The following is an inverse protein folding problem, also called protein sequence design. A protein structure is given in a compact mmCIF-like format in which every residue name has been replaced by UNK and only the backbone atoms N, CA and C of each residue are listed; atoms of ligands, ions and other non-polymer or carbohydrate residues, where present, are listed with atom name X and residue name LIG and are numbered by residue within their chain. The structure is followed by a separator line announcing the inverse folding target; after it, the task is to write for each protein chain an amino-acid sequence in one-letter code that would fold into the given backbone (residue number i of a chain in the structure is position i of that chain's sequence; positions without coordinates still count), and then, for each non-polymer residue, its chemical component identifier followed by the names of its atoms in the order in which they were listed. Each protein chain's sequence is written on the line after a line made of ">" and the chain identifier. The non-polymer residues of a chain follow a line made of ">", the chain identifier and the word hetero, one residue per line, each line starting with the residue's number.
data_IF_994153739798
#
_entry.id   IF_994153739798
#
_cell.length_a   1.000
_cell.length_b   1.000
_cell.length_c   1.000
_cell.angle_alpha   90.00
_cell.angle_beta   90.00
_cell.angle_gamma   90.00
#
_symmetry.space_group_name_H-M   'P 1'
#
loop_
_entity.id
_entity.type
_entity.pdbx_description
1 polymer ?
#
# COMPACT_ATOMS: atom_id res chain seq x y z
N UNK A 1 12.14 15.40 -24.50
CA UNK A 1 10.97 15.98 -24.94
C UNK A 1 9.66 15.84 -23.63
N UNK A 2 9.69 16.96 -22.39
CA UNK A 2 8.29 17.11 -21.72
C UNK A 2 7.30 16.69 -22.34
N UNK A 3 6.43 15.88 -21.44
CA UNK A 3 5.16 16.00 -22.04
C UNK A 3 4.13 16.61 -21.03
N UNK A 4 3.66 17.72 -21.76
CA UNK A 4 3.06 18.99 -21.16
C UNK A 4 1.54 19.02 -21.60
N UNK A 5 0.26 18.68 -20.54
CA UNK A 5 -0.77 18.36 -21.07
C UNK A 5 -1.38 19.26 -19.77
N UNK A 6 -1.97 20.25 -20.14
CA UNK A 6 -3.02 21.44 -19.52
C UNK A 6 -4.86 20.94 -19.82
N UNK A 7 -5.62 21.20 -19.21
CA UNK A 7 -6.69 21.20 -19.30
C UNK A 7 -7.35 19.74 -19.58
N UNK A 8 -6.71 18.85 -19.27
CA UNK A 8 -6.63 17.56 -19.59
C UNK A 8 -8.14 16.78 -19.65
N UNK A 9 -9.10 17.19 -19.02
CA UNK A 9 -10.31 17.09 -18.95
C UNK A 9 -11.15 17.48 -20.32
N UNK A 10 -10.81 19.15 -20.33
CA UNK A 10 -11.60 19.41 -22.02
C UNK A 10 -10.91 19.05 -22.78
N UNK A 11 -9.49 18.70 -23.07
CA UNK A 11 -9.09 18.23 -24.42
C UNK A 11 -9.94 16.58 -24.98
N UNK A 12 -9.85 15.75 -23.33
CA UNK A 12 -10.62 14.58 -23.65
C UNK A 12 -12.17 14.62 -24.21
N UNK A 13 -12.60 15.72 -24.04
CA UNK A 13 -14.14 16.00 -24.29
C UNK A 13 -14.21 16.97 -25.46
N UNK A 14 -13.30 18.08 -26.45
CA UNK A 14 -13.41 18.78 -27.29
C UNK A 14 -13.26 18.37 -28.66
N UNK A 15 -13.34 16.57 -28.49
CA UNK A 15 -13.42 16.57 -29.85
C UNK A 15 -14.95 16.12 -30.82
N UNK A 16 -15.69 16.84 -30.17
CA UNK A 16 -16.77 16.82 -30.44
C UNK A 16 -17.18 17.86 -31.58
N UNK A 17 -16.06 18.37 -32.58
CA UNK A 17 -16.04 18.52 -33.76
C UNK A 17 -16.42 16.92 -34.89
N UNK A 18 -17.05 16.26 -34.50
CA UNK A 18 -17.30 14.67 -35.06
C UNK A 18 -16.04 14.42 -35.76
N UNK A 19 -14.75 14.21 -34.74
CA UNK A 19 -13.52 14.33 -35.46
C UNK A 19 -12.67 12.85 -34.80
N UNK A 20 -12.83 11.41 -34.66
CA UNK A 20 -12.54 10.77 -34.33
C UNK A 20 -11.02 10.74 -33.63
N UNK A 21 -10.56 11.01 -32.36
CA UNK A 21 -9.01 11.14 -32.04
C UNK A 21 -8.15 10.65 -32.65
N UNK A 22 -7.39 10.28 -33.45
CA UNK A 22 -6.20 9.47 -33.77
C UNK A 22 -5.88 8.38 -32.83
N UNK A 23 -5.61 6.94 -33.52
CA UNK A 23 -5.29 5.73 -32.25
C UNK A 23 -4.01 6.40 -31.63
N UNK A 24 -3.44 7.24 -32.07
CA UNK A 24 -1.56 7.48 -31.06
C UNK A 24 -2.20 8.58 -29.72
N UNK A 25 -2.95 9.59 -30.35
CA UNK A 25 -3.44 10.50 -29.17
C UNK A 25 -4.48 9.91 -28.42
N UNK A 26 -5.30 8.87 -28.97
CA UNK A 26 -5.84 7.73 -27.50
C UNK A 26 -5.15 6.95 -26.66
N UNK A 27 -4.28 6.24 -27.66
CA UNK A 27 -3.14 5.26 -26.12
C UNK A 27 -2.77 6.28 -25.74
N UNK A 28 -2.31 7.24 -25.71
CA UNK A 28 -1.91 8.34 -24.73
C UNK A 28 -2.37 9.34 -23.79
N UNK A 29 -3.85 9.49 -24.29
CA UNK A 29 -4.87 9.81 -23.50
C UNK A 29 -5.21 8.38 -22.36
N UNK A 30 -5.32 7.32 -22.76
CA UNK A 30 -5.07 6.48 -21.66
C UNK A 30 -4.56 6.14 -21.41
N UNK A 31 -3.13 6.43 -21.38
CA UNK A 31 -1.79 6.19 -20.46
C UNK A 31 -1.89 7.65 -19.31
N UNK A 32 -1.83 8.26 -20.11
CA UNK A 32 -2.00 9.85 -18.95
C UNK A 32 -3.32 9.51 -17.73
N UNK A 33 -4.45 8.88 -18.76
CA UNK A 33 -5.40 8.63 -17.73
C UNK A 33 -5.10 7.30 -16.92
N UNK A 34 -4.14 6.57 -16.71
CA UNK A 34 -3.49 5.47 -16.05
C UNK A 34 -2.93 6.01 -14.90
N UNK A 35 -1.98 7.24 -15.23
CA UNK A 35 -1.18 8.00 -13.96
C UNK A 35 -2.35 8.62 -13.23
N UNK A 36 -3.32 9.08 -13.63
CA UNK A 36 -4.09 10.26 -13.08
C UNK A 36 -4.72 9.03 -11.94
N UNK A 37 -5.25 7.87 -12.84
CA UNK A 37 -6.08 6.84 -11.72
C UNK A 37 -5.10 6.26 -10.64
N UNK A 38 -3.68 6.13 -10.92
CA UNK A 38 -2.76 5.69 -9.75
C UNK A 38 -2.51 6.57 -8.97
N UNK A 39 -1.87 7.45 -9.32
CA UNK A 39 -1.86 8.70 -8.41
C UNK A 39 -3.00 9.47 -7.49
N UNK A 40 -4.20 9.72 -7.97
CA UNK A 40 -5.68 9.77 -7.21
C UNK A 40 -6.07 8.78 -6.47
N UNK A 41 -6.03 7.56 -7.11
CA UNK A 41 -6.75 6.59 -5.96
C UNK A 41 -5.66 6.52 -4.98
N UNK A 42 -4.48 6.76 -4.48
CA UNK A 42 -3.96 6.36 -3.47
C UNK A 42 -4.01 7.61 -1.86
N UNK A 43 -3.50 7.44 -0.83
CA UNK A 43 -4.12 7.78 0.47
C UNK A 43 -3.24 8.50 0.40
N UNK A 44 -1.61 9.03 0.08
CA UNK A 44 -0.94 9.96 -0.02
C UNK A 44 -0.89 11.20 -0.57
N UNK A 45 -0.86 12.26 -0.39
CA UNK A 45 -0.85 13.75 -1.54
C UNK A 45 0.34 13.99 -0.95
N UNK A 46 1.28 14.72 -2.28
CA UNK A 46 2.54 15.21 -2.00
C UNK A 46 3.85 14.26 -2.08
N UNK A 47 3.32 12.87 -2.01
CA UNK A 47 4.98 11.97 -1.87
C UNK A 47 4.83 11.26 -3.39
N UNK A 48 6.10 10.74 -4.19
CA UNK A 48 6.22 9.93 -4.97
C UNK A 48 5.69 9.31 -4.90
N UNK A 49 4.51 8.81 -5.69
CA UNK A 49 3.81 7.71 -5.59
C UNK A 49 4.91 6.32 -7.11
N UNK A 50 5.25 5.27 -6.33
CA UNK A 50 5.81 4.28 -7.32
C UNK A 50 4.74 3.23 -7.49
N UNK A 51 4.29 4.06 -8.97
CA UNK A 51 3.19 3.53 -9.84
C UNK A 51 3.45 2.15 -10.53
N UNK A 52 2.65 1.10 -10.50
CA UNK A 52 2.18 0.33 -11.59
C UNK A 52 2.51 0.06 -12.97
N UNK A 53 2.17 1.25 -13.13
CA UNK A 53 2.16 2.21 -14.82
C UNK A 53 3.04 1.73 -15.23
N UNK A 54 3.10 1.27 -16.34
CA UNK A 54 4.62 0.46 -17.39
C UNK A 54 4.91 1.87 -17.69
N UNK A 55 6.03 2.13 -18.46
CA UNK A 55 6.69 3.35 -19.24
C UNK A 55 6.15 2.87 -21.15
N UNK A 56 5.64 3.80 -21.44
CA UNK A 56 5.09 3.45 -22.88
C UNK A 56 6.36 3.27 -24.15
N UNK A 57 7.35 4.04 -23.78
CA UNK A 57 8.87 4.30 -24.54
C UNK A 57 9.09 3.10 -24.97
N UNK A 58 9.41 2.82 -25.97
CA UNK A 58 10.57 1.38 -27.13
C UNK A 58 11.87 2.03 -27.48
N UNK A 59 13.02 2.45 -26.48
CA UNK A 59 14.10 2.79 -26.91
C UNK A 59 14.52 2.01 -27.65
N UNK A 60 15.41 1.90 -28.46
CA UNK A 60 16.07 1.06 -29.38
C UNK A 60 15.19 0.07 -30.09
N UNK A 61 13.97 0.46 -29.95
CA UNK A 61 12.75 -0.65 -30.55
C UNK A 61 12.45 -1.98 -29.53
N UNK A 62 12.90 -1.48 -28.20
CA UNK A 62 12.87 -2.53 -27.43
C UNK A 62 11.70 -1.84 -26.23
N UNK A 63 11.02 -2.74 -25.22
CA UNK A 63 10.07 -1.86 -24.51
C UNK A 63 10.93 -1.41 -23.26
N UNK A 64 10.51 -0.52 -22.93
CA UNK A 64 11.15 0.17 -21.18
C UNK A 64 11.02 -0.41 -20.51
N UNK A 65 11.65 -1.05 -19.78
CA UNK A 65 11.71 -1.77 -18.55
C UNK A 65 10.97 -0.49 -16.92
N UNK A 66 11.13 0.36 -17.31
CA UNK A 66 10.77 1.33 -16.56
C UNK A 66 9.50 1.49 -16.14
N UNK A 67 9.07 1.90 -14.81
CA UNK A 67 7.40 1.95 -14.40
C UNK A 67 7.44 3.42 -13.94
N UNK A 68 6.49 4.17 -14.05
CA UNK A 68 6.06 5.46 -13.99
C UNK A 68 6.08 5.76 -12.36
N UNK A 69 6.92 6.69 -12.17
CA UNK A 69 6.50 7.28 -10.45
C UNK A 69 6.15 8.80 -10.67
N UNK A 70 5.04 8.90 -9.84
CA UNK A 70 4.96 10.50 -10.21
C UNK A 70 4.15 11.10 -9.16
N UNK A 71 4.16 12.37 -8.68
CA UNK A 71 3.92 13.47 -7.60
C UNK A 71 2.55 13.97 -7.73
N UNK A 72 1.16 13.79 -6.92
CA UNK A 72 0.66 14.88 -7.03
C UNK A 72 0.57 15.84 -6.26
N UNK A 73 0.56 17.01 -6.95
CA UNK A 73 1.16 18.35 -5.92
C UNK A 73 -0.43 19.20 -6.18
N UNK A 74 -0.36 19.92 -5.06
CA UNK A 74 -2.11 20.21 -4.48
C UNK A 74 -1.89 21.70 -4.93
N UNK A 75 -0.18 22.59 -4.77
CA UNK A 75 -0.69 23.94 -5.05
C UNK A 75 0.98 24.25 -6.10
N UNK A 76 0.39 24.67 -6.96
CA UNK A 76 -0.48 24.31 -8.03
C UNK A 76 -0.97 22.59 -7.95
N UNK A 77 -2.38 22.52 -8.42
CA UNK A 77 -2.63 21.30 -8.72
C UNK A 77 -2.51 20.68 -10.24
N UNK A 78 -1.95 19.59 -10.10
CA UNK A 78 -1.13 18.97 -11.27
C UNK A 78 -0.58 17.71 -10.54
N UNK A 79 -0.03 16.96 -11.55
CA UNK A 79 0.78 15.65 -11.23
C UNK A 79 2.20 15.66 -12.05
N UNK A 80 3.34 15.95 -11.25
CA UNK A 80 4.48 15.63 -12.14
C UNK A 80 4.71 13.91 -12.05
N UNK A 81 5.57 13.34 -13.13
CA UNK A 81 5.81 12.31 -13.40
C UNK A 81 7.15 12.11 -13.90
N UNK A 82 7.27 10.62 -14.36
CA UNK A 82 8.62 10.90 -14.96
C UNK A 82 8.91 8.72 -15.09
N UNK A 83 9.35 8.71 -16.06
CA UNK A 83 9.85 7.03 -15.67
C UNK A 83 10.96 6.98 -15.42
N UNK A 84 11.34 5.95 -14.24
CA UNK A 84 12.32 5.20 -13.39
C UNK A 84 13.52 4.67 -14.42
N UNK A 85 13.60 4.85 -15.90
CA UNK A 85 14.48 4.62 -16.48
C UNK A 85 14.84 5.12 -18.00
N UNK A 86 14.47 6.05 -18.06
CA UNK A 86 14.12 6.74 -19.38
C UNK A 86 13.52 7.92 -19.41
N UNK A 87 13.86 9.01 -20.54
CA UNK A 87 13.62 10.20 -20.51
C UNK A 87 11.91 11.02 -20.76
N UNK A 88 11.23 9.57 -20.53
CA UNK A 88 9.42 9.99 -20.42
C UNK A 88 9.76 10.45 -19.46
N UNK A 89 8.51 11.60 -19.56
CA UNK A 89 7.95 12.70 -18.36
C UNK A 89 7.20 13.36 -18.49
N UNK A 90 6.71 14.00 -17.48
CA UNK A 90 5.60 15.24 -18.27
C UNK A 90 4.79 16.26 -16.85
N UNK A 91 3.90 16.74 -17.06
CA UNK A 91 3.09 17.42 -16.27
C UNK A 91 1.68 17.26 -16.54
N UNK A 92 0.55 17.36 -15.70
CA UNK A 92 -0.60 16.98 -15.95
C UNK A 92 -1.63 17.92 -15.04
N UNK A 93 -2.83 18.75 -15.67
CA UNK A 93 -3.25 19.71 -14.85
C UNK A 93 -4.88 19.93 -15.41
N UNK A 94 -5.73 19.81 -14.56
CA UNK A 94 -7.00 20.13 -15.30
C UNK A 94 -7.81 18.63 -15.15
N UNK A 95 -7.32 17.84 -14.63
CA UNK A 95 -7.67 16.47 -14.38
C UNK A 95 -8.85 16.15 -13.28
N UNK A 96 -9.57 17.01 -12.57
CA UNK A 96 -10.07 16.65 -11.66
C UNK A 96 -11.31 16.45 -11.96
N UNK A 97 -12.16 17.09 -12.76
CA UNK A 97 -12.99 16.99 -13.48
C UNK A 97 -13.43 15.04 -14.63
N UNK A 98 -12.27 15.06 -15.11
CA UNK A 98 -12.53 13.61 -15.70
C UNK A 98 -12.87 12.60 -14.75
N UNK A 99 -12.83 11.60 -16.00
CA UNK A 99 -13.41 10.13 -15.44
C UNK A 99 -12.33 9.17 -15.10
N UNK A 100 -11.44 10.01 -15.13
CA UNK A 100 -10.07 9.14 -14.66
C UNK A 100 -9.93 9.74 -13.27
N UNK A 101 -10.35 10.49 -12.73
CA UNK A 101 -9.61 11.04 -11.55
C UNK A 101 -10.72 10.60 -10.50
N UNK A 102 -9.81 9.43 -9.70
CA UNK A 102 -10.89 8.76 -8.41
C UNK A 102 -10.39 9.92 -6.65
N UNK A 103 -9.60 10.68 -6.83
CA UNK A 103 -9.09 11.43 -5.92
C UNK A 103 -10.41 11.91 -4.60
N UNK A 104 -11.53 11.78 -4.75
CA UNK A 104 -12.59 12.53 -3.70
C UNK A 104 -12.17 12.07 -2.58
N UNK A 105 -11.52 13.27 -1.62
CA UNK A 105 -11.16 12.67 -0.12
C UNK A 105 -12.28 12.62 0.72
N UNK A 106 -13.60 13.26 0.19
CA UNK A 106 -14.57 13.38 1.38
C UNK A 106 -15.40 12.22 1.21
N UNK A 107 -15.50 11.54 -0.18
CA UNK A 107 -15.79 10.09 -0.12
C UNK A 107 -14.85 8.57 0.27
N UNK A 108 -13.83 9.25 0.83
CA UNK A 108 -12.94 7.61 0.93
C UNK A 108 -13.43 7.34 2.51
N UNK A 109 -13.58 6.14 2.13
CA UNK A 109 -13.70 5.32 3.70
C UNK A 109 -13.04 5.99 4.76
N UNK A 110 -13.59 6.38 5.96
CA UNK A 110 -12.67 6.10 7.53
C UNK A 110 -12.38 5.23 7.68
N UNK A 111 -11.56 5.00 8.54
CA UNK A 111 -11.16 3.72 8.96
C UNK A 111 -9.62 3.15 8.72
N UNK A 112 -9.73 2.13 9.05
CA UNK A 112 -8.50 1.00 8.90
C UNK A 112 -8.03 0.69 7.34
N UNK A 113 -7.15 0.99 7.13
CA UNK A 113 -6.42 0.84 6.15
C UNK A 113 -5.75 -0.41 5.81
N UNK A 114 -5.96 -1.51 5.25
CA UNK A 114 -5.55 -2.59 5.37
C UNK A 114 -4.27 -2.86 4.25
N UNK A 115 -3.41 -4.14 4.06
CA UNK A 115 -2.57 -3.99 3.04
C UNK A 115 -2.95 -5.46 2.53
N UNK A 116 -2.64 -5.76 1.32
CA UNK A 116 -2.82 -6.76 0.58
C UNK A 116 -1.55 -6.83 -0.25
N UNK A 117 -0.27 -8.17 0.15
CA UNK A 117 0.93 -8.09 -0.54
C UNK A 117 0.57 -9.07 -1.47
N UNK A 118 0.73 -8.95 -3.21
CA UNK A 118 0.88 -9.61 -4.44
C UNK A 118 2.36 -9.63 -4.97
N UNK A 119 2.42 -10.96 -5.60
CA UNK A 119 3.23 -11.02 -6.31
C UNK A 119 2.55 -10.60 -7.90
N UNK A 120 3.74 -10.75 -9.02
CA UNK A 120 3.45 -10.36 -10.27
C UNK A 120 2.03 -10.78 -11.28
N UNK A 121 2.44 -12.45 -10.87
CA UNK A 121 1.07 -12.82 -11.16
C UNK A 121 0.01 -12.63 -10.69
N UNK A 122 -0.49 -12.90 -9.58
CA UNK A 122 -1.82 -12.66 -8.49
C UNK A 122 -2.07 -10.83 -9.43
N UNK A 123 -1.15 -10.01 -9.37
CA UNK A 123 -1.64 -8.50 -9.55
C UNK A 123 -2.26 -8.43 -11.29
N UNK A 124 -1.37 -9.08 -11.86
CA UNK A 124 -1.69 -9.74 -13.01
C UNK A 124 -2.97 -10.31 -13.27
N UNK A 125 -3.06 -11.29 -12.58
CA UNK A 125 -4.81 -11.73 -12.63
C UNK A 125 -5.78 -10.79 -12.14
N UNK A 126 -5.91 -10.43 -11.35
CA UNK A 126 -6.51 -9.04 -11.18
C UNK A 126 -6.77 -8.10 -12.52
N UNK A 127 -6.22 -7.74 -12.68
CA UNK A 127 -6.28 -7.01 -13.97
C UNK A 127 -6.87 -7.03 -14.75
N UNK A 128 -6.05 -8.28 -15.45
CA UNK A 128 -6.54 -9.19 -16.73
C UNK A 128 -8.49 -9.94 -16.15
N UNK A 129 -8.73 -9.94 -15.38
CA UNK A 129 -9.68 -10.97 -15.45
C UNK A 129 -11.04 -10.34 -14.37
N UNK A 130 -10.61 -9.28 -13.14
CA UNK A 130 -11.49 -8.78 -12.28
C UNK A 130 -11.61 -7.40 -13.10
N UNK A 131 -13.11 -7.14 -13.46
CA UNK A 131 -13.97 -6.18 -13.71
C UNK A 131 -14.49 -4.94 -12.18
N UNK A 132 -13.79 -3.98 -11.43
CA UNK A 132 -14.24 -3.57 -10.64
C UNK A 132 -15.48 -2.83 -10.96
N UNK A 133 -16.70 -3.46 -9.99
CA UNK A 133 -18.11 -2.98 -10.32
C UNK A 133 -18.21 -2.14 -9.96
N UNK A 134 -17.48 -1.12 -8.90
CA UNK A 134 -17.71 0.05 -8.65
C UNK A 134 -16.57 0.79 -7.84
N UNK A 135 -16.63 2.07 -7.78
CA UNK A 135 -15.55 3.15 -7.38
C UNK A 135 -14.40 2.17 -6.50
N UNK A 136 -14.46 1.55 -5.33
CA UNK A 136 -13.81 0.94 -4.00
C UNK A 136 -12.72 0.24 -4.70
N UNK A 137 -12.57 -0.93 -5.46
CA UNK A 137 -12.33 -1.83 -5.91
C UNK A 137 -11.26 -0.94 -7.14
N UNK A 138 -11.76 -0.58 -8.20
CA UNK A 138 -10.91 0.81 -8.92
C UNK A 138 -9.53 1.43 -8.28
N UNK A 139 -10.28 2.00 -7.36
CA UNK A 139 -8.87 2.34 -6.67
C UNK A 139 -8.22 1.85 -5.89
N UNK A 140 -8.33 0.59 -5.54
CA UNK A 140 -7.29 -0.76 -5.00
C UNK A 140 -6.78 -1.08 -5.72
N UNK A 141 -7.68 -1.25 -7.38
CA UNK A 141 -6.71 -1.83 -8.40
C UNK A 141 -5.39 -0.79 -9.10
N UNK A 142 -5.92 0.32 -9.69
CA UNK A 142 -5.43 1.76 -9.83
C UNK A 142 -4.13 1.98 -9.08
N UNK A 143 -4.30 1.95 -8.13
CA UNK A 143 -4.07 2.53 -6.84
C UNK A 143 -2.95 1.77 -6.45
N UNK A 144 -2.38 0.23 -6.84
CA UNK A 144 -1.40 -0.74 -6.79
C UNK A 144 -0.30 0.02 -6.70
N UNK A 145 0.62 -0.51 -5.91
CA UNK A 145 2.18 0.23 -6.06
C UNK A 145 3.11 -1.02 -5.80
N UNK A 146 4.93 -0.84 -5.81
CA UNK A 146 5.26 -1.34 -5.80
C UNK A 146 6.02 -1.63 -4.47
N UNK A 147 6.24 -2.55 -4.02
CA UNK A 147 6.65 -2.90 -2.66
C UNK A 147 8.21 -2.27 -2.44
N UNK A 148 8.54 -1.13 -1.96
CA UNK A 148 9.93 -0.40 -1.49
C UNK A 148 10.89 -1.22 -1.43
N UNK A 149 10.83 -2.55 -0.81
CA UNK A 149 11.99 -3.14 -0.31
C UNK A 149 12.23 -4.68 -0.80
N UNK A 150 10.98 -5.20 -1.30
CA UNK A 150 10.39 -6.21 -2.30
C UNK A 150 10.02 -6.63 -3.47
N UNK A 151 10.60 -7.67 -4.32
CA UNK A 151 10.16 -7.62 -5.64
C UNK A 151 8.68 -8.38 -5.71
N UNK A 152 7.78 -7.28 -4.91
CA UNK A 152 6.09 -7.53 -4.97
C UNK A 152 5.13 -6.16 -5.40
N UNK A 153 4.00 -6.16 -5.01
CA UNK A 153 3.32 -4.95 -5.21
C UNK A 153 2.37 -5.36 -4.51
N UNK A 154 1.47 -4.13 -3.49
CA UNK A 154 0.78 -4.18 -2.77
C UNK A 154 -0.72 -3.57 -2.98
N UNK A 155 -1.65 -3.68 -2.75
CA UNK A 155 -2.80 -2.74 -2.52
C UNK A 155 -3.33 -2.56 -1.05
N UNK A 156 -3.46 -1.06 -0.91
CA UNK A 156 -3.86 -0.34 0.38
C UNK A 156 -5.08 0.21 -0.04
N UNK A 157 -6.11 -0.21 1.50
CA UNK A 157 -7.03 0.58 1.43
C UNK A 157 -8.49 -0.07 2.42
N UNK A 158 -9.23 0.68 2.60
CA UNK A 158 -10.16 0.45 3.58
C UNK A 158 -10.99 -1.20 3.72
N UNK A 159 -11.51 -1.63 4.79
CA UNK A 159 -11.67 -2.72 4.49
C UNK A 159 -12.75 -2.87 3.97
N UNK A 160 -13.79 -1.57 3.43
CA UNK A 160 -14.82 -1.69 2.68
C UNK A 160 -14.25 -1.59 1.20
N UNK A 161 -13.04 -1.05 0.40
CA UNK A 161 -12.65 -1.51 -0.36
C UNK A 161 -12.39 -3.25 -0.48
N UNK A 162 -11.76 -3.41 0.39
CA UNK A 162 -11.46 -4.82 0.43
C UNK A 162 -12.72 -5.70 0.25
N UNK A 163 -13.55 -5.45 0.93
CA UNK A 163 -14.85 -6.35 0.78
C UNK A 163 -15.59 -5.71 -0.67
N UNK A 164 -15.38 -4.81 -1.20
CA UNK A 164 -15.78 -4.58 -2.79
C UNK A 164 -15.54 -5.64 -3.59
N UNK A 165 -13.74 -5.69 -2.96
CA UNK A 165 -13.04 -6.15 -4.12
C UNK A 165 -12.96 -7.73 -4.37
N UNK A 166 -13.61 -8.61 -2.78
CA UNK A 166 -13.69 -9.99 -2.75
C UNK A 166 -15.38 -10.20 -3.26
N UNK A 167 -16.37 -9.39 -3.51
CA UNK A 167 -17.30 -9.40 -4.32
C UNK A 167 -16.98 -9.56 -6.14
N UNK A 168 -16.16 -8.77 -6.31
CA UNK A 168 -15.77 -8.33 -7.64
C UNK A 168 -14.58 -9.60 -7.96
N UNK A 169 -13.63 -10.27 -7.31
CA UNK A 169 -13.35 -11.75 -7.38
C UNK A 169 -13.45 -12.84 -7.61
N UNK A 170 -14.90 -12.94 -6.52
CA UNK A 170 -15.70 -13.74 -6.99
C UNK A 170 -16.35 -14.05 -7.89
N UNK A 171 -17.15 -12.79 -8.13
CA UNK A 171 -17.91 -12.22 -9.41
C UNK A 171 -16.86 -13.14 -10.78
N UNK A 172 -15.64 -13.12 -10.85
CA UNK A 172 -14.96 -13.12 -11.60
C UNK A 172 -14.06 -15.25 -11.46
N UNK A 173 -14.37 -15.43 -11.02
CA UNK A 173 -14.52 -16.57 -10.28
C UNK A 173 -15.45 -17.29 -11.00
N UNK A 174 -16.25 -17.27 -10.66
CA UNK A 174 -17.68 -18.14 -11.18
C UNK A 174 -17.77 -17.95 -12.74
N UNK A 175 -17.19 -16.65 -13.05
CA UNK A 175 -17.44 -16.48 -14.49
C UNK A 175 -16.11 -16.88 -15.23
N UNK A 176 -15.23 -17.19 -14.85
CA UNK A 176 -14.14 -17.62 -15.80
C UNK A 176 -14.45 -18.73 -16.48
N UNK A 177 -14.12 -19.05 -17.72
CA UNK A 177 -14.12 -19.96 -18.45
C UNK A 177 -12.90 -21.01 -18.52
N UNK A 178 -11.80 -20.70 -17.94
CA UNK A 178 -10.83 -21.95 -17.96
C UNK A 178 -10.98 -21.93 -16.29
N UNK A 179 -10.73 -23.27 -16.03
CA UNK A 179 -10.62 -23.97 -14.71
C UNK A 179 -9.59 -23.31 -14.01
N UNK A 180 -8.13 -23.07 -14.71
CA UNK A 180 -6.95 -22.88 -14.00
C UNK A 180 -6.94 -21.09 -13.19
N UNK A 181 -7.84 -19.97 -14.43
CA UNK A 181 -7.88 -19.42 -13.97
C UNK A 181 -9.04 -19.35 -12.72
N UNK A 182 -10.08 -19.70 -12.93
CA UNK A 182 -10.64 -19.94 -11.58
C UNK A 182 -10.48 -20.36 -10.31
N UNK A 183 -9.75 -21.09 -10.18
CA UNK A 183 -8.82 -21.59 -9.00
C UNK A 183 -8.28 -20.80 -8.51
N UNK A 184 -7.04 -20.04 -9.32
CA UNK A 184 -6.32 -18.99 -8.78
C UNK A 184 -6.98 -17.74 -8.26
N UNK A 185 -8.64 -17.35 -8.66
CA UNK A 185 -9.00 -16.33 -8.48
C UNK A 185 -9.81 -16.93 -6.84
N UNK A 186 -10.31 -18.01 -7.18
CA UNK A 186 -10.87 -18.72 -6.03
C UNK A 186 -9.86 -18.86 -4.81
N UNK A 187 -8.58 -19.11 -4.99
CA UNK A 187 -7.39 -18.87 -4.13
C UNK A 187 -7.27 -17.26 -3.46
N UNK A 188 -7.52 -16.41 -4.40
CA UNK A 188 -7.15 -14.51 -3.96
C UNK A 188 -8.54 -14.40 -3.30
N UNK A 189 -9.65 -15.47 -3.19
CA UNK A 189 -11.14 -14.94 -2.42
C UNK A 189 -10.58 -15.07 -1.25
N UNK A 190 -10.25 -16.26 -1.35
CA UNK A 190 -9.60 -17.20 0.28
C UNK A 190 -8.54 -16.06 1.27
N UNK A 191 -7.67 -15.54 0.80
CA UNK A 191 -6.93 -14.38 0.96
C UNK A 191 -7.32 -12.89 1.35
N UNK A 192 -8.38 -12.41 0.61
CA UNK A 192 -9.23 -11.84 1.00
C UNK A 192 -10.47 -12.01 1.80
N UNK A 193 -10.66 -13.31 1.83
CA UNK A 193 -11.79 -13.68 3.10
C UNK A 193 -10.28 -13.28 4.33
N UNK A 194 -9.82 -14.10 4.89
CA UNK A 194 -8.92 -13.89 5.87
C UNK A 194 -8.49 -12.41 6.20
N UNK A 195 -8.31 -11.75 4.99
CA UNK A 195 -8.18 -10.13 5.17
C UNK A 195 -9.40 -9.42 6.00
N UNK A 196 -10.58 -10.02 5.38
CA UNK A 196 -12.02 -8.68 5.92
C UNK A 196 -12.67 -9.82 6.60
N UNK A 197 -12.54 -11.03 7.28
CA UNK A 197 -13.34 -11.85 8.50
C UNK A 197 -12.87 -11.11 9.54
N UNK A 198 -11.72 -10.38 9.82
CA UNK A 198 -11.46 -9.60 11.09
C UNK A 198 -12.74 -8.88 11.70
N UNK A 199 -13.38 -9.76 12.62
CA UNK A 199 -14.46 -8.56 13.25
C UNK A 199 -13.89 -7.05 13.62
N UNK A 200 -13.48 -6.11 13.23
CA UNK A 200 -13.30 -5.01 14.01
C UNK A 200 -13.65 -3.63 14.85
N UNK A 201 -15.18 -4.94 14.84
CA UNK A 201 -16.13 -4.22 15.55
C UNK A 201 -16.22 -4.18 17.34
N UNK A 202 -15.64 -5.24 17.48
CA UNK A 202 -15.12 -5.34 19.38
C UNK A 202 -13.96 -5.01 19.46
N UNK A 203 -13.01 -5.18 18.70
CA UNK A 203 -11.15 -4.80 18.67
C UNK A 203 -10.96 -2.84 19.08
N UNK A 204 -12.24 -2.42 18.18
CA UNK A 204 -11.90 -0.55 17.87
C UNK A 204 -12.70 -0.08 18.45
N UNK A 205 -13.60 -0.47 19.54
CA UNK A 205 -13.82 0.14 20.99
C UNK A 205 -12.96 1.25 21.92
N UNK A 206 -12.15 1.34 21.15
CA UNK A 206 -10.94 2.15 21.63
C UNK A 206 -9.61 2.62 21.08
N UNK A 207 -9.53 2.49 19.84
CA UNK A 207 -8.58 3.01 18.90
C UNK A 207 -9.02 3.34 17.27
N UNK A 208 -9.52 4.91 16.61
CA UNK A 208 -9.59 5.01 15.67
C UNK A 208 -7.68 4.92 15.10
N UNK A 209 -7.96 3.92 13.99
CA UNK A 209 -7.14 3.61 13.04
C UNK A 209 -5.87 2.23 13.66
N UNK A 210 -6.75 1.21 13.22
CA UNK A 210 -5.61 -0.26 13.34
C UNK A 210 -4.61 -0.33 12.04
N UNK A 211 -3.80 0.86 12.12
CA UNK A 211 -2.74 0.35 10.84
C UNK A 211 -1.61 0.08 11.53
N UNK A 212 -0.59 -0.61 10.81
CA UNK A 212 0.85 -0.43 10.37
C UNK A 212 0.90 0.94 10.73
N UNK A 213 1.16 1.77 11.54
CA UNK A 213 1.06 3.40 11.57
C UNK A 213 2.46 3.63 11.10
N UNK A 214 2.41 4.95 10.09
CA UNK A 214 3.03 4.98 9.32
C UNK A 214 3.85 6.57 9.28
N UNK A 215 5.32 6.70 9.12
CA UNK A 215 5.96 7.89 9.89
C UNK A 215 5.60 9.04 9.42
N UNK A 216 4.92 9.28 8.01
CA UNK A 216 4.93 10.26 7.45
C UNK A 216 3.21 10.95 7.91
N UNK A 217 2.75 10.08 8.46
CA UNK A 217 1.02 10.28 9.23
C UNK A 217 1.17 10.13 10.86
N UNK A 218 1.25 9.08 11.51
CA UNK A 218 1.14 8.80 13.05
C UNK A 218 2.37 9.29 13.40
N UNK A 219 3.55 9.54 12.53
CA UNK A 219 4.86 10.06 13.27
C UNK A 219 5.49 8.58 14.07
N UNK A 220 5.13 8.09 14.10
CA UNK A 220 5.62 6.17 13.91
C UNK A 220 5.55 5.22 12.85
N UNK A 221 6.00 4.47 12.70
CA UNK A 221 6.08 2.94 12.03
C UNK A 221 6.92 1.94 12.65
N UNK A 222 6.81 0.97 12.32
CA UNK A 222 7.46 -0.56 12.66
C UNK A 222 8.54 -0.76 11.72
N UNK A 223 9.32 -0.86 12.23
CA UNK A 223 11.14 -1.24 11.27
C UNK A 223 11.09 -3.01 10.78
N UNK A 224 11.80 -3.02 9.87
CA UNK A 224 10.99 -4.41 9.48
C UNK A 224 12.55 -5.44 9.80
N UNK A 225 12.72 -6.04 10.76
CA UNK A 225 13.11 -6.70 11.59
C UNK A 225 13.98 -8.04 10.23
N UNK A 226 13.42 -8.35 9.59
CA UNK A 226 14.13 -9.18 8.38
C UNK A 226 15.23 -8.95 7.52
N UNK A 227 14.65 -7.56 7.21
CA UNK A 227 15.44 -6.71 6.28
C UNK A 227 16.38 -6.01 6.93
N UNK A 228 16.87 -5.34 8.27
CA UNK A 228 17.87 -5.26 9.12
C UNK A 228 18.64 -6.38 9.37
N UNK A 229 18.31 -7.50 9.60
CA UNK A 229 18.90 -8.15 9.86
C UNK A 229 19.52 -8.89 8.36
N UNK A 230 19.47 -9.16 7.18
CA UNK A 230 19.51 -9.11 6.27
C UNK A 230 21.02 -8.07 5.86
N UNK A 231 20.61 -6.63 6.04
CA UNK A 231 21.71 -5.42 5.97
C UNK A 231 22.66 -5.81 6.88
N UNK A 232 22.72 -6.64 8.29
CA UNK A 232 23.43 -6.01 9.25
C UNK A 232 23.61 -8.11 9.71
N UNK A 233 23.64 -8.72 9.18
CA UNK A 233 23.48 -10.18 9.47
C UNK A 233 24.52 -10.25 11.10
N UNK A 234 25.76 -9.74 10.83
CA UNK A 234 26.91 -9.81 11.84
C UNK A 234 26.14 -9.37 13.24
N UNK A 235 25.58 -8.47 13.44
CA UNK A 235 25.12 -7.76 14.51
C UNK A 235 23.71 -7.17 14.62
N UNK A 236 23.05 -7.73 13.97
CA UNK A 236 21.17 -7.75 14.28
C UNK A 236 21.18 -8.66 14.18
N UNK A 237 21.02 -9.66 15.16
CA UNK A 237 20.29 -10.99 15.11
C UNK A 237 18.68 -11.04 15.35
N UNK A 238 17.91 -11.87 14.58
CA UNK A 238 16.58 -12.26 14.80
C UNK A 238 16.45 -14.04 15.36
N UNK A 239 14.93 -13.70 15.80
CA UNK A 239 14.85 -14.96 16.23
C UNK A 239 14.68 -15.87 14.93
N UNK A 240 14.77 -17.21 14.69
CA UNK A 240 14.52 -17.50 13.27
C UNK A 240 13.01 -17.32 12.97
N UNK A 241 12.48 -17.53 11.22
CA UNK A 241 11.33 -17.25 11.00
C UNK A 241 10.23 -17.98 12.07
N UNK A 242 10.67 -19.41 12.11
CA UNK A 242 9.62 -20.49 12.59
C UNK A 242 9.40 -20.32 14.12
N UNK A 243 10.06 -19.43 14.84
CA UNK A 243 10.05 -19.20 16.00
C UNK A 243 8.93 -18.39 15.81
N UNK A 244 8.97 -17.14 14.81
CA UNK A 244 8.21 -16.24 14.98
C UNK A 244 7.02 -16.17 14.36
N UNK A 245 6.25 -17.30 13.93
CA UNK A 245 5.21 -18.00 13.15
C UNK A 245 4.66 -18.48 14.50
N UNK A 246 2.88 -18.48 14.40
CA UNK A 246 2.25 -19.50 15.04
C UNK A 246 2.18 -18.48 16.83
N UNK A 247 2.52 -17.31 17.07
CA UNK A 247 2.63 -17.06 18.27
C UNK A 247 0.84 -16.78 18.52
N UNK A 248 1.00 -17.35 19.61
CA UNK A 248 -0.53 -17.06 20.57
C UNK A 248 -1.11 -15.99 21.70
N UNK A 249 -2.39 -15.33 22.07
CA UNK A 249 -2.23 -14.58 23.22
C UNK A 249 -1.66 -15.02 24.17
N UNK A 250 -1.15 -13.92 24.84
CA UNK A 250 -0.45 -13.51 26.15
C UNK A 250 1.29 -13.73 25.74
N UNK A 251 1.83 -14.06 24.43
CA UNK A 251 3.23 -13.49 24.33
C UNK A 251 3.54 -12.87 24.44
N UNK A 252 4.34 -11.97 24.86
CA UNK A 252 4.87 -10.78 24.71
C UNK A 252 6.43 -10.95 23.68
N UNK A 253 6.58 -9.76 22.65
CA UNK A 253 7.78 -9.62 21.77
C UNK A 253 7.78 -8.39 21.90
N UNK A 254 9.16 -7.86 21.04
CA UNK A 254 10.15 -6.77 21.15
C UNK A 254 10.04 -6.90 19.66
N UNK A 255 9.23 -5.19 18.76
CA UNK A 255 9.38 -4.65 18.21
C UNK A 255 10.53 -3.46 18.11
N UNK A 256 10.80 -2.91 16.58
CA UNK A 256 11.49 -1.62 16.59
C UNK A 256 10.16 -0.88 16.29
N UNK A 257 10.45 0.28 16.75
CA UNK A 257 9.84 1.40 16.21
C UNK A 257 10.69 2.42 15.62
N UNK A 258 10.26 3.27 14.40
CA UNK A 258 11.26 4.35 13.74
C UNK A 258 10.06 5.44 14.22
N UNK A 259 10.63 6.64 14.60
CA UNK A 259 10.04 7.80 15.11
C UNK A 259 10.18 9.09 14.84
N UNK A 260 9.27 9.83 14.42
CA UNK A 260 10.08 11.24 14.85
C UNK A 260 9.45 11.40 16.23
N UNK A 261 10.29 12.13 16.61
CA UNK A 261 10.07 12.55 18.41
C UNK A 261 9.80 13.64 18.39
N UNK A 262 8.88 14.40 19.59
CA UNK A 262 8.08 15.63 19.90
C UNK A 262 9.23 16.70 19.37
N UNK A 263 10.63 16.63 19.43
CA UNK A 263 11.78 17.48 19.47
C UNK A 263 12.68 16.92 18.68
N UNK A 264 12.46 17.21 17.45
CA UNK A 264 13.31 16.73 16.50
C UNK A 264 14.68 17.43 16.16
N UNK A 265 15.60 16.69 16.35
CA UNK A 265 17.34 17.50 15.70
C UNK A 265 17.46 17.41 14.36
N UNK A 266 18.02 18.22 13.25
CA UNK A 266 17.95 18.89 12.53
C UNK A 266 18.62 17.99 11.57
N UNK A 267 19.57 16.91 11.99
CA UNK A 267 20.15 15.66 11.75
C UNK A 267 20.02 14.37 11.45
N UNK A 268 19.15 14.67 12.56
CA UNK A 268 18.79 13.06 12.99
C UNK A 268 17.17 13.12 13.27
N UNK A 269 16.04 13.61 12.23
CA UNK A 269 15.02 13.93 12.34
C UNK A 269 13.99 12.22 12.80
N UNK A 270 14.32 11.45 12.79
CA UNK A 270 13.68 9.97 12.82
C UNK A 270 14.87 8.76 14.34
N UNK A 271 14.02 8.48 15.14
CA UNK A 271 15.13 7.97 16.58
C UNK A 271 14.22 6.64 16.40
N UNK A 272 14.82 5.58 16.81
CA UNK A 272 14.65 4.42 16.80
C UNK A 272 14.38 3.45 18.71
N UNK A 273 13.24 3.08 18.52
CA UNK A 273 13.04 2.49 20.01
C UNK A 273 12.87 1.51 20.19
N UNK A 274 13.06 0.05 20.74
CA UNK A 274 12.29 -0.51 20.88
C UNK A 274 12.16 -1.29 22.27
N UNK A 275 10.48 -1.79 21.85
CA UNK A 275 9.59 -1.70 22.80
C UNK A 275 9.18 -2.73 22.57
N UNK A 276 8.58 -3.66 24.28
CA UNK A 276 7.90 -4.89 23.86
C UNK A 276 5.99 -5.08 24.01
N UNK A 277 5.29 -5.48 23.21
CA UNK A 277 3.83 -5.66 22.67
C UNK A 277 3.59 -6.62 22.90
N UNK A 278 2.31 -7.32 24.34
CA UNK A 278 1.82 -8.11 24.47
C UNK A 278 0.62 -8.60 23.17
N UNK A 279 0.95 -9.17 22.64
CA UNK A 279 -0.45 -10.56 21.63
C UNK A 279 -1.79 -10.68 22.39
N UNK A 280 -2.26 -10.34 21.98
CA UNK A 280 -4.39 -10.17 22.44
C UNK A 280 -4.68 -11.10 21.56
N UNK A 281 -4.52 -11.35 19.95
CA UNK A 281 -5.25 -11.83 18.90
C UNK A 281 -4.17 -12.48 17.92
N UNK A 282 -4.01 -13.22 17.30
CA UNK A 282 -3.29 -13.88 15.86
C UNK A 282 -4.66 -14.49 14.94
N UNK A 283 -4.05 -13.83 13.59
CA UNK A 283 -5.08 -14.37 12.45
C UNK A 283 -3.98 -14.87 11.24
N UNK A 284 -3.57 -15.80 11.33
CA UNK A 284 -2.91 -16.40 10.46
C UNK A 284 -1.42 -15.73 10.92
N UNK A 285 -0.48 -15.09 9.72
CA UNK A 285 0.47 -14.69 10.13
C UNK A 285 0.43 -12.97 10.43
N UNK A 286 -0.77 -12.48 11.30
CA UNK A 286 -0.93 -11.05 11.61
C UNK A 286 -1.34 -11.27 13.33
N UNK A 287 -0.27 -9.87 13.55
CA UNK A 287 -0.69 -10.47 15.29
C UNK A 287 -1.32 -8.86 15.67
N UNK A 288 -2.36 -9.21 16.71
CA UNK A 288 -2.53 -7.57 17.02
C UNK A 288 -2.10 -7.94 18.80
N UNK A 289 -1.32 -6.55 19.29
CA UNK A 289 -1.24 -7.21 20.50
C UNK A 289 -1.17 -5.45 21.60
N UNK A 290 -0.90 -5.26 22.75
CA UNK A 290 -1.16 -3.89 22.92
C UNK A 290 0.24 -3.48 23.62
N UNK A 291 0.68 -2.40 23.16
CA UNK A 291 2.22 -2.19 23.91
C UNK A 291 2.17 -1.85 24.94
N UNK A 292 3.73 -2.51 26.04
CA UNK A 292 3.53 -2.37 27.43
C UNK A 292 4.51 -1.42 27.36
N UNK A 293 5.16 -1.00 26.41
CA UNK A 293 6.06 -0.04 26.94
C UNK A 293 5.96 1.41 27.13
N UNK A 294 6.22 2.48 27.64
CA UNK A 294 6.36 4.11 27.54
C UNK A 294 7.38 4.14 27.10
N UNK A 295 6.75 5.39 25.76
CA UNK A 295 7.69 5.56 24.66
C UNK A 295 8.31 6.67 25.51
N UNK A 296 10.11 6.90 24.90
CA UNK A 296 10.66 8.05 25.46
C UNK A 296 10.06 9.17 24.67
N UNK A 297 10.55 8.99 23.24
CA UNK A 297 10.95 10.58 22.30
C UNK A 297 9.60 10.81 21.63
N UNK A 298 8.19 10.30 21.73
CA UNK A 298 7.16 10.94 21.60
C UNK A 298 5.66 10.65 22.56
N UNK A 299 4.93 11.70 22.58
CA UNK A 299 3.59 11.38 23.24
C UNK A 299 2.64 11.17 22.52
N UNK A 300 2.78 10.67 21.33
CA UNK A 300 2.11 10.22 20.34
C UNK A 300 1.34 8.58 20.60
N UNK A 301 2.55 8.34 21.11
CA UNK A 301 2.69 6.43 21.31
C UNK A 301 2.23 6.26 22.84
N UNK A 302 1.55 5.40 23.07
CA UNK A 302 1.20 5.14 24.71
C UNK A 302 1.21 3.61 24.81
N UNK A 303 1.38 3.40 26.34
CA UNK A 303 1.41 2.20 26.67
C UNK A 303 -0.32 1.89 26.50
N UNK A 304 -0.50 0.73 26.15
CA UNK A 304 -1.82 0.22 25.97
C UNK A 304 -2.31 0.71 24.37
N UNK A 305 -1.37 1.28 23.68
CA UNK A 305 -1.90 1.56 22.01
C UNK A 305 -1.80 0.07 21.11
N UNK A 306 -2.83 -0.47 20.62
CA UNK A 306 -3.11 -1.33 19.76
C UNK A 306 -1.83 -1.32 18.55
N UNK A 307 -0.97 -2.01 18.37
CA UNK A 307 -0.30 -2.56 17.78
C UNK A 307 -0.16 -3.86 16.63
N UNK A 308 -0.17 -3.42 15.50
CA UNK A 308 -0.85 -4.41 14.33
C UNK A 308 0.87 -4.96 13.80
N UNK A 309 1.16 -6.27 14.01
CA UNK A 309 2.43 -6.51 13.51
C UNK A 309 2.78 -7.60 12.43
N UNK A 310 3.65 -8.67 11.35
CA UNK A 310 3.65 -9.90 11.35
C UNK A 310 4.88 -10.42 11.85
N UNK A 311 5.04 -11.65 11.71
CA UNK A 311 6.68 -12.14 11.98
C UNK A 311 7.63 -10.81 11.92
N UNK A 312 8.01 -10.71 10.57
CA UNK A 312 8.81 -9.45 10.00
C UNK A 312 9.60 -8.68 11.06
N UNK A 313 8.34 -8.05 11.52
CA UNK A 313 8.66 -7.26 12.86
C UNK A 313 9.37 -7.76 14.23
N UNK A 314 9.31 -8.93 14.65
CA UNK A 314 9.74 -9.37 15.84
C UNK A 314 11.48 -9.54 15.96
N UNK A 315 11.96 -8.45 16.84
CA UNK A 315 13.19 -8.90 17.21
C UNK A 315 13.69 -10.08 18.23
N UNK A 316 12.55 -10.16 19.21
CA UNK A 316 12.69 -10.79 20.13
C UNK A 316 11.43 -11.41 20.95
N UNK A 317 11.63 -12.45 21.57
CA UNK A 317 10.06 -12.89 22.38
C UNK A 317 10.51 -13.35 24.30
N UNK A 318 9.85 -12.69 24.40
CA UNK A 318 9.84 -12.66 26.03
C UNK A 318 9.79 -14.26 26.31
N UNK A 319 10.96 -14.48 27.15
CA UNK A 319 10.48 -15.92 27.82
C UNK A 319 10.62 -15.84 29.13
N UNK A 320 9.77 -16.74 29.67
CA UNK A 320 9.62 -16.79 31.21
C UNK A 320 10.66 -17.86 31.40
N UNK A 321 11.67 -17.58 32.23
CA UNK A 321 12.10 -18.64 33.04
C UNK A 321 13.15 -17.74 33.67
N UNK A 322 13.66 -18.87 34.77
CA UNK A 322 14.93 -17.51 35.62
C UNK A 322 16.02 -17.51 35.03
N UNK A 323 16.66 -16.01 35.40
CA UNK A 323 18.03 -15.61 35.47
C UNK A 323 18.85 -17.26 35.23
N UNK A 324 20.10 -17.10 34.04
CA UNK A 324 20.87 -18.05 34.30
C UNK A 324 21.63 -17.73 35.49
N UNK A 325 21.76 -18.69 36.40
CA UNK A 325 22.67 -18.69 37.73
C UNK A 325 23.95 -18.61 37.36
#
# INVERSE_FOLDING_TARGET
>A
MTTIVSDFAQKLYDDDDGRVPNPQARRLFEFLGSIIEAVTAGYEVSAPADTTVRCRRRPGRQPCPGAIVAVRETLPSGIIWGCSHCDDNGFITGFEDCEYYLGDDRQRPKGLLLRLDLDAAELNLLREFVRPSGLWSKRLLSGARTATLSSGFHLYGSKTCFDQLDRDVRAAAETAKLPSTRRRLQHLAILLEGLTAVSWSDALKGSELGLSARIDVDRWELDDAEARNVAHPESFWIPPHFVRTGLGPGTVVQLIFALEPDQPEEDEPICFERMWVQIEAAAGDLYVGRLDNQPVSTTRLRPGTPIFFGPEHIIDIWADGPEPV
#
